data_IF_261544025560
#
_entry.id   IF_261544025560
#
_cell.length_a   1.000
_cell.length_b   1.000
_cell.length_c   1.000
_cell.angle_alpha   90.00
_cell.angle_beta   90.00
_cell.angle_gamma   90.00
#
_symmetry.space_group_name_H-M   'P 1'
#
loop_
_entity.id
_entity.type
_entity.pdbx_description
1 polymer ?
#
# COMPACT_ATOMS: atom_id res chain seq x y z
N UNK A 1 3.64 32.92 -8.20
CA UNK A 1 4.15 31.49 -8.03
C UNK A 1 3.61 30.95 -8.72
N UNK A 2 4.53 29.56 -9.55
CA UNK A 2 4.18 29.41 -10.32
C UNK A 2 4.65 27.79 -10.16
N UNK A 3 2.96 27.72 -10.21
CA UNK A 3 2.55 26.09 -10.13
C UNK A 3 2.49 26.05 -11.88
N UNK A 4 3.68 24.66 -11.92
CA UNK A 4 3.31 23.29 -12.89
C UNK A 4 4.53 22.90 -13.01
N UNK A 5 5.65 22.47 -12.59
CA UNK A 5 6.50 21.08 -12.89
C UNK A 5 5.55 20.43 -13.32
N UNK A 6 5.48 19.95 -14.61
CA UNK A 6 5.49 18.97 -15.55
C UNK A 6 6.06 17.92 -15.02
N UNK A 7 5.24 17.02 -14.42
CA UNK A 7 5.95 15.41 -14.49
C UNK A 7 6.10 15.35 -16.12
N UNK A 8 7.45 15.12 -16.13
CA UNK A 8 7.94 14.67 -16.89
C UNK A 8 8.40 12.99 -16.77
N UNK A 9 7.31 12.35 -17.88
CA UNK A 9 7.27 11.00 -17.62
C UNK A 9 8.58 10.12 -18.14
N UNK A 10 9.61 10.19 -17.17
CA UNK A 10 10.65 9.43 -17.17
C UNK A 10 10.47 7.95 -17.10
N UNK A 11 11.04 7.20 -18.19
CA UNK A 11 10.98 5.54 -18.28
C UNK A 11 11.62 5.09 -16.79
N UNK A 12 11.44 3.63 -16.61
CA UNK A 12 11.58 3.32 -15.02
C UNK A 12 13.34 3.33 -15.17
N UNK A 13 14.22 3.28 -16.50
CA UNK A 13 15.51 3.19 -16.81
C UNK A 13 15.99 4.51 -16.57
N UNK A 14 15.33 5.45 -16.86
CA UNK A 14 15.65 7.03 -16.80
C UNK A 14 15.33 7.24 -15.48
N UNK A 15 14.60 6.79 -14.64
CA UNK A 15 14.52 7.06 -13.25
C UNK A 15 15.42 6.37 -12.49
N UNK A 16 15.43 5.25 -12.69
CA UNK A 16 16.65 4.27 -12.01
C UNK A 16 18.09 5.27 -12.24
N UNK A 17 18.71 5.84 -13.37
CA UNK A 17 19.94 6.28 -14.03
C UNK A 17 19.51 7.51 -13.14
N UNK A 18 18.48 8.27 -13.03
CA UNK A 18 18.62 9.46 -12.08
C UNK A 18 19.15 9.47 -10.96
N UNK A 19 18.31 8.63 -10.06
CA UNK A 19 18.94 8.34 -8.71
C UNK A 19 20.14 7.53 -8.33
N UNK A 20 20.81 6.82 -9.47
CA UNK A 20 22.15 6.76 -9.24
C UNK A 20 22.99 7.78 -8.91
N UNK A 21 22.72 8.85 -9.21
CA UNK A 21 23.49 10.39 -8.36
C UNK A 21 23.06 10.36 -6.85
N UNK A 22 23.91 10.35 -5.84
CA UNK A 22 23.53 10.44 -4.48
C UNK A 22 22.40 11.69 -3.91
N UNK A 23 22.91 12.99 -4.85
CA UNK A 23 22.29 14.18 -4.95
C UNK A 23 20.69 14.08 -4.55
N UNK A 24 20.48 13.06 -5.60
CA UNK A 24 18.87 12.98 -6.16
C UNK A 24 18.25 12.28 -5.09
N UNK A 25 19.64 11.44 -4.29
CA UNK A 25 18.34 10.98 -2.77
C UNK A 25 18.23 11.52 -1.80
N UNK A 26 18.49 13.00 -2.36
CA UNK A 26 18.23 13.63 -0.58
C UNK A 26 16.75 14.03 -0.17
N UNK A 27 16.14 13.85 0.68
CA UNK A 27 15.34 14.14 0.71
C UNK A 27 14.82 15.19 0.84
N UNK A 28 13.37 15.53 -0.36
CA UNK A 28 13.26 17.07 -0.43
C UNK A 28 12.17 17.98 0.70
N UNK A 29 12.87 18.60 0.75
CA UNK A 29 11.91 19.58 1.51
C UNK A 29 11.76 18.82 3.36
N UNK A 30 11.39 19.68 4.04
CA UNK A 30 11.55 19.85 5.85
C UNK A 30 10.49 18.40 5.70
N UNK A 31 11.22 17.30 7.10
CA UNK A 31 10.65 15.88 7.37
C UNK A 31 9.29 16.00 7.58
N UNK A 32 8.28 15.56 6.80
CA UNK A 32 6.93 15.63 7.76
C UNK A 32 6.33 14.70 8.57
N UNK A 33 5.74 14.94 9.68
CA UNK A 33 5.37 14.20 10.81
C UNK A 33 4.22 13.33 10.37
N UNK A 34 3.56 12.52 10.42
CA UNK A 34 1.87 11.85 10.15
C UNK A 34 1.00 12.59 10.89
N UNK A 35 -0.07 13.17 10.63
CA UNK A 35 -1.03 13.17 11.27
C UNK A 35 -1.66 12.37 12.39
N UNK A 36 -1.97 11.35 12.03
CA UNK A 36 -2.20 9.80 12.46
C UNK A 36 -1.92 9.21 12.72
N UNK A 37 -1.35 8.11 13.57
CA UNK A 37 -0.40 6.97 13.99
C UNK A 37 -1.18 5.92 13.06
N UNK A 38 -0.75 5.02 12.67
CA UNK A 38 -0.69 3.47 12.15
C UNK A 38 -2.06 2.98 13.10
N UNK A 39 -3.02 2.25 12.40
CA UNK A 39 -4.45 1.60 13.24
C UNK A 39 -3.40 0.58 13.90
N UNK A 40 -3.56 0.15 15.15
CA UNK A 40 -3.21 -0.53 16.23
C UNK A 40 -3.29 -1.96 15.20
N UNK A 41 -2.93 -3.01 15.06
CA UNK A 41 -3.30 -4.10 14.65
C UNK A 41 -4.04 -5.15 15.06
N UNK A 42 -4.98 -5.79 14.90
CA UNK A 42 -5.83 -6.46 15.28
C UNK A 42 -5.55 -7.90 15.42
N UNK A 43 -5.19 -8.59 16.04
CA UNK A 43 -4.76 -9.77 15.89
C UNK A 43 -6.13 -10.91 16.28
N UNK A 44 -5.99 -11.56 14.72
CA UNK A 44 -7.22 -12.34 14.53
C UNK A 44 -6.24 -14.25 14.08
N UNK A 45 -6.76 -15.13 14.97
CA UNK A 45 -5.94 -16.28 15.10
C UNK A 45 -7.30 -17.07 13.84
N UNK A 46 -6.27 -17.56 13.15
CA UNK A 46 -6.84 -18.23 12.01
C UNK A 46 -6.22 -20.05 12.24
N UNK A 47 -7.33 -21.12 12.07
CA UNK A 47 -6.80 -22.43 11.72
C UNK A 47 -5.39 -22.08 10.06
N UNK A 48 -4.23 -23.22 10.59
CA UNK A 48 -3.23 -23.21 9.42
C UNK A 48 -4.51 -22.75 8.04
N UNK A 49 -5.20 -24.50 7.78
CA UNK A 49 -5.69 -24.55 6.72
C UNK A 49 -6.52 -23.21 6.25
N UNK A 50 -7.43 -22.55 7.04
CA UNK A 50 -7.93 -21.22 6.72
C UNK A 50 -7.22 -20.39 6.74
N UNK A 51 -5.94 -20.16 7.12
CA UNK A 51 -5.13 -18.79 6.85
C UNK A 51 -4.43 -19.27 5.36
N UNK A 52 -4.26 -20.39 4.75
CA UNK A 52 -3.76 -20.86 3.60
C UNK A 52 -4.78 -20.34 2.42
N UNK A 53 -5.80 -20.51 2.59
CA UNK A 53 -7.62 -20.45 2.17
C UNK A 53 -7.13 -18.91 1.28
N UNK A 54 -7.18 -18.46 2.46
CA UNK A 54 -7.56 -16.81 2.61
C UNK A 54 -6.41 -16.05 1.49
N UNK A 55 -4.89 -16.43 2.06
CA UNK A 55 -3.94 -15.98 1.20
C UNK A 55 -3.98 -16.26 -0.20
N UNK A 56 -4.22 -17.42 -0.84
CA UNK A 56 -4.44 -17.95 -2.58
C UNK A 56 -6.16 -17.25 -2.76
N UNK A 57 -6.70 -16.77 -1.66
CA UNK A 57 -8.28 -15.60 -2.22
C UNK A 57 -7.29 -14.09 -2.39
N UNK A 58 -6.42 -13.84 -1.41
CA UNK A 58 -6.20 -12.27 -1.56
C UNK A 58 -5.60 -12.12 -2.62
N UNK A 59 -4.47 -13.35 -3.22
CA UNK A 59 -3.21 -13.24 -4.14
C UNK A 59 -4.36 -13.41 -5.40
N UNK A 60 -5.57 -14.63 -5.68
CA UNK A 60 -6.21 -14.24 -6.82
C UNK A 60 -6.80 -13.20 -7.37
N UNK A 61 -7.33 -11.57 -6.36
CA UNK A 61 -7.57 -10.73 -6.23
C UNK A 61 -6.81 -9.69 -6.36
N UNK A 62 -5.29 -9.93 -6.42
CA UNK A 62 -4.23 -8.95 -6.36
C UNK A 62 -4.55 -7.94 -5.10
N UNK A 63 -4.13 -8.68 -4.35
CA UNK A 63 -4.33 -8.01 -2.75
C UNK A 63 -3.76 -8.62 -1.78
N UNK A 64 -3.26 -7.68 -0.95
CA UNK A 64 -2.84 -7.66 0.55
C UNK A 64 -3.50 -9.09 1.32
N UNK A 65 -3.62 -9.64 1.97
CA UNK A 65 -4.36 -10.21 2.95
C UNK A 65 -5.16 -9.77 3.80
N UNK A 66 -4.58 -8.51 4.57
CA UNK A 66 -5.05 -7.42 5.45
C UNK A 66 -6.44 -6.70 4.51
N UNK A 67 -6.06 -6.69 3.22
CA UNK A 67 -6.96 -5.71 2.64
C UNK A 67 -8.26 -6.41 2.54
N UNK A 68 -7.84 -7.81 1.62
CA UNK A 68 -8.86 -8.74 1.60
C UNK A 68 -9.60 -9.45 2.51
N UNK A 69 -9.25 -9.13 3.43
CA UNK A 69 -9.99 -9.39 5.11
C UNK A 69 -11.27 -8.60 5.08
N UNK A 70 -10.46 -7.38 5.19
CA UNK A 70 -11.26 -6.03 5.19
C UNK A 70 -12.59 -6.17 4.36
N UNK A 71 -12.40 -6.19 3.43
CA UNK A 71 -13.18 -6.31 1.86
C UNK A 71 -13.95 -7.10 2.22
N UNK A 72 -14.18 -8.63 2.80
CA UNK A 72 -14.46 -9.45 2.99
C UNK A 72 -15.75 -9.06 4.03
N UNK A 73 -15.06 -8.82 5.45
CA UNK A 73 -16.08 -8.24 6.39
C UNK A 73 -17.19 -7.02 6.21
N UNK A 74 -16.24 -6.26 5.11
CA UNK A 74 -17.40 -5.20 4.70
C UNK A 74 -18.58 -6.24 3.82
N UNK A 75 -17.98 -6.90 3.34
CA UNK A 75 -19.13 -7.25 2.10
C UNK A 75 -20.18 -7.97 3.23
N UNK A 76 -19.42 -8.59 3.91
CA UNK A 76 -20.61 -10.01 4.93
C UNK A 76 -21.60 -9.01 5.85
N UNK A 77 -21.05 -8.09 6.36
CA UNK A 77 -21.93 -6.88 6.93
C UNK A 77 -22.59 -6.35 6.23
N UNK A 78 -22.33 -5.85 4.84
CA UNK A 78 -23.42 -4.89 3.85
C UNK A 78 -24.68 -6.24 3.33
N UNK A 79 -24.63 -7.17 3.95
CA UNK A 79 -25.85 -8.78 3.33
C UNK A 79 -26.48 -8.29 4.19
N UNK A 80 -27.76 -8.18 3.30
CA UNK A 80 -29.16 -8.60 4.47
C UNK A 80 -29.38 -9.49 5.05
N UNK A 81 -29.98 -9.74 5.90
CA UNK A 81 -30.72 -10.67 6.90
C UNK A 81 -31.37 -11.90 6.17
#
# INVERSE_FOLDING_TARGET
>A
MSTDKSSDQMTPEQEYAFYADPRNQEPQGPPRRRKRPLSTPVPVRFPADLLEEVKRAAEADDRSVSAWIRRAVERELSRPA
#
